data_IF_089380303439
#
_entry.id   IF_089380303439
#
_cell.length_a   1.000
_cell.length_b   1.000
_cell.length_c   1.000
_cell.angle_alpha   90.00
_cell.angle_beta   90.00
_cell.angle_gamma   90.00
#
_symmetry.space_group_name_H-M   'P 1'
#
loop_
_entity.id
_entity.type
_entity.pdbx_description
1 polymer ?
#
# COMPACT_ATOMS: atom_id res chain seq x y z
N UNK A 1 59.97 -10.81 9.64
CA UNK A 1 58.42 -10.87 9.15
C UNK A 1 57.46 -10.38 9.86
N UNK A 2 57.06 -9.02 10.20
CA UNK A 2 55.99 -9.12 10.97
C UNK A 2 54.53 -9.27 10.19
N UNK A 3 53.86 -10.69 10.24
CA UNK A 3 52.60 -10.77 9.79
C UNK A 3 52.06 -9.08 9.34
N UNK A 4 50.96 -8.83 8.22
CA UNK A 4 49.98 -8.08 8.71
C UNK A 4 49.29 -7.81 9.88
N UNK A 5 48.99 -7.01 10.07
CA UNK A 5 47.78 -6.63 11.36
C UNK A 5 46.42 -7.29 10.39
N UNK A 6 45.83 -8.13 11.47
CA UNK A 6 44.46 -8.99 11.18
C UNK A 6 44.14 -8.22 10.77
N UNK A 7 43.14 -8.62 9.98
CA UNK A 7 41.89 -7.13 9.35
C UNK A 7 40.94 -6.92 10.86
N UNK A 8 40.78 -5.35 10.68
CA UNK A 8 39.65 -5.27 12.19
C UNK A 8 38.65 -5.68 11.58
N UNK A 9 37.92 -6.22 12.75
CA UNK A 9 36.28 -6.69 12.12
C UNK A 9 35.18 -5.48 11.52
N UNK A 10 34.57 -5.96 10.83
CA UNK A 10 33.31 -4.78 10.32
C UNK A 10 32.12 -5.46 11.05
N UNK A 11 31.51 -4.65 11.58
CA UNK A 11 30.27 -4.49 12.74
C UNK A 11 29.08 -4.03 11.75
N UNK A 12 28.09 -4.63 10.77
CA UNK A 12 27.20 -4.17 10.11
C UNK A 12 25.59 -4.02 11.06
N UNK A 13 24.86 -3.34 10.52
CA UNK A 13 23.29 -2.76 11.24
C UNK A 13 22.71 -3.78 10.68
N UNK A 14 21.74 -3.87 10.87
CA UNK A 14 20.17 -4.99 9.86
C UNK A 14 19.62 -4.19 9.76
N UNK A 15 18.49 -3.34 10.31
CA UNK A 15 17.56 -2.35 9.84
C UNK A 15 18.00 -1.09 9.19
N UNK A 16 17.05 -1.35 7.68
CA UNK A 16 17.44 0.34 7.37
C UNK A 16 19.27 0.51 7.08
N UNK A 17 20.10 -0.71 7.46
CA UNK A 17 21.40 -0.64 7.16
C UNK A 17 21.50 -1.35 6.00
N UNK A 18 21.91 -2.54 6.39
CA UNK A 18 21.45 -4.08 5.01
C UNK A 18 20.19 -4.45 4.63
N UNK A 19 19.24 -4.52 5.58
CA UNK A 19 17.92 -3.97 5.12
C UNK A 19 17.16 -2.26 4.61
N UNK A 20 16.33 -2.23 3.45
CA UNK A 20 15.63 -0.79 3.49
C UNK A 20 14.39 -0.66 3.97
N UNK A 21 14.70 -1.55 4.71
CA UNK A 21 13.29 -1.45 6.26
C UNK A 21 13.53 -1.76 7.31
N UNK A 22 12.50 -1.23 8.20
CA UNK A 22 12.01 -2.00 9.64
C UNK A 22 11.13 -3.24 10.07
N UNK A 23 12.31 -4.09 10.28
CA UNK A 23 11.83 -5.59 10.92
C UNK A 23 10.59 -5.47 12.14
N UNK A 24 10.77 -4.64 13.13
CA UNK A 24 10.28 -4.52 13.80
C UNK A 24 8.62 -3.43 13.29
N UNK A 25 8.85 -2.65 12.47
CA UNK A 25 7.61 -2.10 12.27
C UNK A 25 6.72 -3.29 11.31
N UNK A 26 7.71 -3.99 9.93
CA UNK A 26 6.65 -5.11 9.61
C UNK A 26 6.99 -6.19 10.53
N UNK A 27 7.16 -6.84 11.43
CA UNK A 27 6.29 -7.63 11.84
C UNK A 27 5.18 -7.04 13.30
N UNK A 28 4.87 -6.12 12.96
CA UNK A 28 3.45 -4.89 13.58
C UNK A 28 2.53 -5.04 12.68
N UNK A 29 2.93 -4.69 11.47
CA UNK A 29 1.77 -5.02 10.38
C UNK A 29 1.45 -6.05 9.58
N UNK A 30 2.29 -7.18 10.05
CA UNK A 30 1.94 -8.74 9.80
C UNK A 30 1.10 -9.37 10.75
N UNK A 31 1.78 -8.67 12.00
CA UNK A 31 0.46 -8.99 12.74
C UNK A 31 -0.94 -8.08 13.32
N UNK A 32 -0.75 -7.17 12.62
CA UNK A 32 -1.94 -6.36 12.85
C UNK A 32 -2.80 -6.67 11.62
N UNK A 33 -2.30 -7.45 10.04
CA UNK A 33 -2.57 -8.42 9.18
C UNK A 33 -3.54 -9.62 9.76
N UNK A 34 -2.83 -10.56 10.54
CA UNK A 34 -2.89 -11.88 11.06
C UNK A 34 -3.91 -11.96 12.00
N UNK A 35 -3.63 -10.85 13.19
CA UNK A 35 -4.39 -10.73 14.75
C UNK A 35 -5.00 -9.49 14.99
N UNK A 36 -5.78 -8.57 14.33
CA UNK A 36 -5.81 -7.37 14.65
C UNK A 36 -6.14 -7.33 16.09
N UNK A 37 -7.17 -7.96 16.61
CA UNK A 37 -7.34 -7.91 17.99
C UNK A 37 -6.73 -7.81 18.98
N UNK A 38 -5.73 -9.30 18.82
CA UNK A 38 -4.71 -9.68 19.75
C UNK A 38 -3.69 -8.44 19.70
N UNK A 39 -3.16 -7.54 18.85
CA UNK A 39 -2.15 -6.39 18.47
C UNK A 39 -2.93 -5.71 19.62
N UNK A 40 -4.34 -5.24 19.22
CA UNK A 40 -4.56 -3.86 19.77
C UNK A 40 -4.87 -4.36 21.63
N UNK A 41 -4.57 -5.43 21.93
CA UNK A 41 -4.86 -5.95 23.32
C UNK A 41 -3.15 -5.86 24.19
N UNK A 42 -2.61 -6.37 22.91
CA UNK A 42 -1.11 -6.39 23.43
C UNK A 42 -0.51 -5.08 23.72
N UNK A 43 -0.91 -4.00 22.76
CA UNK A 43 -0.61 -2.96 22.83
C UNK A 43 -1.47 -1.56 23.89
N UNK A 44 -2.23 -2.71 24.17
CA UNK A 44 -2.91 -1.58 25.43
C UNK A 44 -2.14 -2.44 26.84
N UNK A 45 -1.77 -3.32 26.90
CA UNK A 45 -1.54 -4.08 28.02
C UNK A 45 -0.32 -3.10 28.61
N UNK A 46 0.32 -3.37 29.94
CA UNK A 46 1.47 -2.80 30.96
C UNK A 46 1.68 -4.17 31.45
N UNK A 47 3.36 -4.14 31.32
CA UNK A 47 4.21 -3.17 31.34
C UNK A 47 5.00 -4.18 29.56
N UNK A 48 5.81 -3.03 28.94
CA UNK A 48 6.34 -3.33 27.77
C UNK A 48 8.19 -3.54 28.28
N UNK A 49 8.55 -4.97 27.95
CA UNK A 49 9.84 -5.06 27.70
C UNK A 49 9.62 -5.88 26.29
N UNK A 50 10.54 -4.13 25.39
CA UNK A 50 10.48 -4.15 23.75
C UNK A 50 11.00 -5.82 23.56
N UNK A 51 11.77 -6.53 23.97
CA UNK A 51 12.59 -7.86 23.55
C UNK A 51 11.49 -8.66 23.46
N UNK A 52 10.47 -8.66 24.78
CA UNK A 52 9.26 -9.33 24.99
C UNK A 52 8.02 -8.83 23.69
N UNK A 53 8.27 -8.08 23.29
CA UNK A 53 7.31 -7.68 22.35
C UNK A 53 7.77 -7.87 20.96
N UNK A 54 9.02 -7.81 20.87
CA UNK A 54 9.47 -8.73 19.59
C UNK A 54 9.56 -9.97 19.09
N UNK A 55 9.71 -10.72 20.29
CA UNK A 55 9.77 -11.90 20.23
C UNK A 55 8.15 -12.38 19.93
N UNK A 56 7.20 -11.95 21.09
CA UNK A 56 5.63 -12.33 20.30
C UNK A 56 5.11 -11.91 19.14
N UNK A 57 5.53 -11.07 18.62
CA UNK A 57 5.38 -10.47 16.80
C UNK A 57 5.69 -11.41 15.79
N UNK A 58 7.34 -11.95 16.28
CA UNK A 58 7.77 -13.26 15.40
C UNK A 58 6.86 -14.76 15.89
N UNK A 59 6.44 -15.23 17.28
CA UNK A 59 5.12 -15.94 17.15
C UNK A 59 4.47 -15.68 16.69
N UNK A 60 3.49 -14.61 16.18
CA UNK A 60 2.21 -14.20 15.67
C UNK A 60 2.52 -14.31 13.73
N UNK A 61 3.17 -13.88 13.42
CA UNK A 61 3.36 -13.72 12.25
C UNK A 61 4.71 -13.41 11.64
N UNK A 62 5.47 -15.09 11.47
CA UNK A 62 6.89 -14.37 11.05
C UNK A 62 7.04 -14.10 9.55
N UNK A 63 7.98 -13.15 9.81
CA UNK A 63 8.70 -12.60 8.39
C UNK A 63 9.46 -13.54 7.80
N UNK A 64 9.08 -13.43 6.36
CA UNK A 64 9.79 -14.08 5.60
C UNK A 64 11.10 -13.56 5.03
N UNK A 65 11.97 -13.54 5.65
CA UNK A 65 13.55 -13.08 5.38
C UNK A 65 13.84 -13.21 3.87
N UNK A 66 13.71 -14.24 3.08
CA UNK A 66 13.80 -14.28 1.57
C UNK A 66 12.84 -12.72 0.82
N UNK A 67 11.90 -12.25 1.20
CA UNK A 67 11.13 -11.63 0.05
C UNK A 67 11.78 -9.50 0.87
N UNK A 68 12.07 -10.07 1.98
CA UNK A 68 12.73 -8.59 2.88
C UNK A 68 13.48 -7.27 1.72
N UNK A 69 13.75 -6.37 1.76
CA UNK A 69 13.87 -5.34 0.69
C UNK A 69 15.37 -5.31 1.11
N UNK A 70 16.57 -5.91 0.53
CA UNK A 70 17.88 -6.14 0.32
C UNK A 70 18.68 -4.67 0.08
N UNK A 71 19.62 -4.15 0.24
CA UNK A 71 20.35 -3.30 0.22
C UNK A 71 22.09 -3.37 -0.40
N UNK A 72 21.57 -4.05 -1.80
CA UNK A 72 22.35 -3.97 -2.84
C UNK A 72 23.53 -3.90 -2.61
N UNK A 73 23.75 -2.70 -2.81
CA UNK A 73 25.37 -1.94 -2.82
C UNK A 73 25.65 -2.07 -1.50
N UNK A 74 25.07 -2.16 -0.62
CA UNK A 74 26.30 -2.69 0.79
C UNK A 74 26.44 -3.74 0.45
N UNK A 75 25.75 -5.37 -0.18
CA UNK A 75 26.00 -6.37 0.00
C UNK A 75 26.46 -6.66 -1.09
N UNK A 76 27.08 -6.23 -1.99
CA UNK A 76 28.24 -5.87 -2.98
C UNK A 76 29.80 -5.19 -2.50
N UNK A 77 29.34 -3.87 -1.56
CA UNK A 77 30.93 -4.11 -0.88
C UNK A 77 31.17 -5.27 0.14
N UNK A 78 29.90 -5.42 1.09
CA UNK A 78 30.63 -6.71 2.00
C UNK A 78 30.64 -8.03 1.34
N UNK A 79 30.60 -8.49 0.47
CA UNK A 79 31.60 -9.29 -0.64
C UNK A 79 32.72 -9.43 -0.69
N UNK A 80 33.26 -7.70 -1.01
CA UNK A 80 34.72 -7.19 -1.62
C UNK A 80 35.37 -7.06 -0.39
N UNK A 81 34.76 -6.86 1.06
CA UNK A 81 35.44 -6.98 2.32
C UNK A 81 35.88 -7.97 2.71
N UNK A 82 34.76 -8.84 2.48
CA UNK A 82 34.78 -10.53 2.77
C UNK A 82 35.60 -11.57 1.91
N UNK A 83 36.37 -11.12 0.63
CA UNK A 83 37.15 -11.33 -0.12
C UNK A 83 38.51 -11.06 0.43
N UNK A 84 38.45 -9.81 0.99
CA UNK A 84 39.85 -9.45 1.53
C UNK A 84 40.21 -9.59 2.87
N UNK A 85 39.56 -10.95 3.17
CA UNK A 85 39.88 -11.89 4.16
C UNK A 85 38.95 -10.99 5.65
N UNK A 86 38.36 -10.35 5.43
CA UNK A 86 37.66 -9.35 7.17
C UNK A 86 36.49 -10.28 7.30
N UNK A 87 37.02 -10.01 8.89
CA UNK A 87 36.05 -10.77 9.52
C UNK A 87 34.39 -9.74 9.35
N UNK A 88 33.42 -10.42 9.16
CA UNK A 88 32.10 -10.06 8.67
C UNK A 88 31.06 -10.29 10.39
N UNK A 89 30.66 -9.15 10.83
CA UNK A 89 29.23 -9.49 12.08
C UNK A 89 28.05 -8.70 11.79
N UNK A 90 27.27 -9.44 11.54
CA UNK A 90 25.64 -8.59 11.74
C UNK A 90 25.12 -8.21 13.15
N UNK A 91 25.03 -6.78 13.51
CA UNK A 91 24.63 -6.45 15.15
C UNK A 91 23.26 -5.71 14.77
N UNK A 92 22.88 -6.25 15.07
CA UNK A 92 20.65 -5.97 15.28
C UNK A 92 20.36 -6.14 16.82
N UNK A 93 19.62 -5.27 16.73
CA UNK A 93 18.57 -4.88 17.99
C UNK A 93 17.47 -5.62 17.81
N UNK A 94 17.52 -6.49 16.71
CA UNK A 94 16.11 -7.44 15.91
C UNK A 94 16.47 -8.22 16.97
N UNK A 95 15.06 -9.69 16.50
CA UNK A 95 15.34 -10.82 17.28
C UNK A 95 16.05 -12.03 16.51
N UNK A 96 16.66 -12.47 17.22
CA UNK A 96 17.54 -13.63 16.65
C UNK A 96 17.03 -14.30 15.53
N UNK A 97 16.06 -15.07 15.84
CA UNK A 97 15.13 -15.55 14.28
C UNK A 97 15.62 -14.93 12.95
N UNK A 98 14.92 -13.70 13.42
CA UNK A 98 14.84 -12.78 12.14
C UNK A 98 16.18 -12.33 11.49
N UNK A 99 17.36 -12.26 12.30
CA UNK A 99 18.81 -11.69 12.22
C UNK A 99 20.01 -12.99 11.65
N UNK A 100 19.13 -14.26 12.17
CA UNK A 100 19.50 -15.08 11.27
C UNK A 100 19.31 -15.90 10.53
N UNK A 101 17.73 -15.69 10.08
CA UNK A 101 17.27 -15.65 8.59
C UNK A 101 17.93 -15.07 7.51
N UNK A 102 18.04 -13.87 7.84
CA UNK A 102 18.90 -12.55 7.16
C UNK A 102 20.26 -12.82 7.06
N UNK A 103 20.70 -13.11 7.90
CA UNK A 103 22.29 -13.48 7.75
C UNK A 103 22.49 -14.65 6.67
N UNK A 104 21.72 -15.79 6.86
CA UNK A 104 21.76 -16.77 6.06
C UNK A 104 21.48 -16.55 4.60
N UNK A 105 20.37 -16.04 4.33
CA UNK A 105 20.11 -15.23 3.28
C UNK A 105 21.33 -14.54 2.29
N UNK A 106 22.36 -13.95 3.30
CA UNK A 106 23.32 -13.45 2.45
C UNK A 106 24.76 -14.22 2.24
N UNK A 107 24.95 -14.91 3.13
CA UNK A 107 25.72 -16.46 2.82
C UNK A 107 27.12 -15.10 3.32
N UNK A 108 27.50 -14.06 4.09
CA UNK A 108 28.35 -13.40 4.12
C UNK A 108 28.88 -13.03 5.78
N UNK A 109 28.19 -13.33 6.88
CA UNK A 109 28.18 -12.84 8.00
C UNK A 109 28.85 -14.03 8.85
N UNK A 110 30.28 -13.64 9.62
CA UNK A 110 30.98 -15.08 10.57
C UNK A 110 30.64 -15.08 11.85
N UNK A 111 29.57 -14.20 12.17
CA UNK A 111 28.97 -13.78 13.50
C UNK A 111 27.40 -12.92 13.09
N UNK A 112 26.71 -13.48 14.29
CA UNK A 112 25.24 -12.89 14.25
C UNK A 112 25.13 -12.47 15.73
N UNK A 113 25.08 -11.18 16.05
CA UNK A 113 24.72 -10.50 17.43
C UNK A 113 23.20 -9.69 17.18
N UNK A 114 22.89 -10.82 17.74
CA UNK A 114 21.26 -10.48 17.80
C UNK A 114 19.92 -9.82 19.83
N UNK A 115 19.34 -9.37 19.69
CA UNK A 115 18.59 -10.14 20.36
C UNK A 115 18.04 -10.73 21.13
N UNK A 116 17.77 -11.36 22.14
CA UNK A 116 17.51 -12.96 22.09
C UNK A 116 15.87 -12.86 23.35
N UNK A 117 15.29 -11.97 23.32
CA UNK A 117 13.92 -11.67 24.27
C UNK A 117 13.55 -11.28 25.74
N UNK A 118 15.31 -11.30 26.20
CA UNK A 118 15.92 -11.09 27.49
C UNK A 118 16.24 -9.90 27.16
N UNK A 119 17.75 -9.39 26.13
CA UNK A 119 18.42 -8.36 26.40
C UNK A 119 18.30 -7.99 24.91
N UNK A 120 17.99 -6.72 25.05
CA UNK A 120 17.41 -5.26 23.55
C UNK A 120 18.97 -5.04 23.45
N UNK A 121 19.55 -5.60 21.93
CA UNK A 121 21.06 -5.15 21.72
C UNK A 121 20.39 -3.68 20.41
N UNK A 122 20.17 -2.88 21.17
CA UNK A 122 20.05 -1.70 20.65
C UNK A 122 20.91 -0.45 21.44
N UNK A 123 21.19 0.34 20.56
CA UNK A 123 22.21 1.49 21.62
C UNK A 123 23.26 0.96 22.37
N UNK A 124 23.40 1.98 23.68
CA UNK A 124 24.28 1.18 24.77
C UNK A 124 24.39 0.06 24.47
N UNK A 125 23.05 -1.05 24.79
CA UNK A 125 23.69 -2.48 24.57
C UNK A 125 24.87 -2.81 23.73
N UNK A 126 24.02 -2.37 22.85
CA UNK A 126 24.85 -2.97 21.30
C UNK A 126 26.78 -2.51 21.69
N UNK A 127 26.92 -1.25 21.86
CA UNK A 127 28.03 -0.90 22.20
C UNK A 127 29.03 -1.55 23.16
N UNK A 128 27.99 -1.46 24.55
CA UNK A 128 29.12 -2.52 25.46
C UNK A 128 29.33 -4.04 25.69
N UNK A 129 28.47 -4.76 24.56
CA UNK A 129 28.54 -6.09 24.11
C UNK A 129 30.15 -6.32 22.45
N UNK A 130 29.89 -4.56 22.11
CA UNK A 130 31.20 -4.71 21.01
C UNK A 130 32.37 -4.54 21.43
N UNK A 131 32.57 -3.49 22.16
CA UNK A 131 33.21 -3.02 23.00
C UNK A 131 33.96 -4.24 24.21
N UNK A 132 33.23 -4.98 24.69
CA UNK A 132 33.53 -6.29 25.84
C UNK A 132 34.63 -7.58 24.38
N UNK A 133 33.86 -7.69 23.15
CA UNK A 133 34.48 -8.41 22.38
C UNK A 133 35.48 -7.88 21.96
N UNK A 134 36.20 -6.52 21.22
CA UNK A 134 36.40 -6.65 20.18
C UNK A 134 37.67 -5.86 21.11
N UNK A 135 37.06 -4.84 22.27
CA UNK A 135 37.78 -3.25 22.60
C UNK A 135 37.30 -2.23 21.81
N UNK A 136 37.98 -1.40 22.33
CA UNK A 136 37.38 0.23 22.44
C UNK A 136 38.52 0.72 21.04
N UNK A 137 38.01 1.15 19.91
CA UNK A 137 38.48 1.07 18.29
C UNK A 137 39.15 -0.48 17.86
N UNK A 138 38.65 -0.89 18.65
CA UNK A 138 38.83 -2.68 18.12
C UNK A 138 38.04 -3.02 16.69
N UNK A 139 37.05 -2.40 16.58
CA UNK A 139 36.13 -2.91 15.28
C UNK A 139 35.78 -1.46 14.42
N UNK A 140 35.34 -1.81 13.03
CA UNK A 140 34.79 -0.51 12.15
C UNK A 140 33.39 -0.93 12.46
N UNK A 141 32.54 -0.27 12.00
CA UNK A 141 30.99 -0.13 11.98
C UNK A 141 30.06 0.58 10.66
N UNK A 142 28.99 -0.29 10.49
CA UNK A 142 28.07 0.42 9.42
C UNK A 142 26.78 0.59 10.24
N UNK A 143 26.08 1.67 10.00
CA UNK A 143 24.97 1.70 10.46
C UNK A 143 24.10 3.01 9.83
N UNK A 144 22.61 3.40 10.80
CA UNK A 144 21.92 4.42 9.60
C UNK A 144 20.95 4.77 10.87
N UNK A 145 21.27 5.00 12.15
CA UNK A 145 20.53 5.33 13.25
C UNK A 145 20.97 6.50 13.86
N UNK A 146 20.27 6.74 15.13
CA UNK A 146 20.94 7.96 15.88
C UNK A 146 21.40 7.15 17.09
N UNK A 147 20.54 5.40 16.83
CA UNK A 147 20.79 4.70 17.95
C UNK A 147 22.49 3.99 17.94
N UNK A 148 22.80 4.51 17.15
CA UNK A 148 24.41 3.71 16.37
C UNK A 148 25.47 4.91 17.00
N UNK A 149 24.62 6.39 17.41
CA UNK A 149 25.83 7.37 17.90
C UNK A 149 26.81 6.85 19.08
N UNK A 150 26.54 6.10 20.20
CA UNK A 150 27.17 5.29 20.57
C UNK A 150 28.37 4.03 20.21
N UNK A 151 28.07 3.57 20.14
CA UNK A 151 28.67 2.30 18.74
C UNK A 151 29.92 3.25 17.88
N UNK A 152 29.39 4.41 17.14
CA UNK A 152 30.29 5.09 16.16
C UNK A 152 31.17 5.44 17.29
N UNK A 153 30.72 6.16 18.27
CA UNK A 153 31.86 7.06 19.37
C UNK A 153 33.14 5.46 19.49
N UNK A 154 32.84 4.45 20.01
CA UNK A 154 33.72 3.18 20.03
C UNK A 154 34.40 2.94 19.11
N UNK A 155 33.94 2.66 17.41
CA UNK A 155 34.42 2.28 16.85
C UNK A 155 35.66 2.99 15.93
N UNK A 156 36.41 2.03 15.31
CA UNK A 156 37.83 2.79 15.21
C UNK A 156 37.32 3.80 13.45
N UNK A 157 36.80 2.87 12.41
CA UNK A 157 35.61 3.87 11.51
C UNK A 157 34.49 3.46 11.21
N UNK A 158 33.76 4.22 11.14
CA UNK A 158 32.48 4.37 10.76
C UNK A 158 31.67 4.49 9.24
N UNK A 159 30.74 3.87 8.71
CA UNK A 159 30.18 4.02 7.26
C UNK A 159 28.64 4.39 8.10
N UNK A 160 28.14 5.65 7.69
CA UNK A 160 26.51 6.28 7.71
C UNK A 160 26.05 5.97 6.56
N UNK A 161 24.71 4.50 6.44
CA UNK A 161 23.95 4.40 5.48
C UNK A 161 22.70 5.05 5.22
N UNK A 162 22.16 5.95 4.60
CA UNK A 162 20.82 7.16 4.50
C UNK A 162 20.81 7.41 5.28
N UNK A 163 21.45 8.18 5.95
CA UNK A 163 21.12 8.82 7.12
C UNK A 163 20.18 10.13 7.35
N UNK A 164 19.51 10.27 8.18
CA UNK A 164 18.43 11.24 8.29
C UNK A 164 18.88 13.04 8.52
N UNK A 165 18.78 13.82 8.22
CA UNK A 165 18.78 15.16 8.29
C UNK A 165 19.43 15.37 9.53
N UNK A 166 18.84 15.12 10.50
CA UNK A 166 19.39 15.23 11.71
C UNK A 166 20.50 14.00 12.06
N UNK A 167 20.92 12.99 11.31
CA UNK A 167 21.98 12.17 11.99
C UNK A 167 23.52 12.69 11.11
N UNK A 168 22.75 12.98 9.67
CA UNK A 168 23.88 13.89 9.03
C UNK A 168 24.79 14.86 9.97
N UNK A 169 24.14 15.86 10.93
CA UNK A 169 24.68 17.15 11.40
C UNK A 169 25.51 16.13 12.19
N UNK A 170 25.40 14.87 13.21
CA UNK A 170 26.12 15.11 14.02
C UNK A 170 27.29 13.82 13.95
N UNK A 171 26.95 13.33 12.64
CA UNK A 171 27.65 12.46 12.01
C UNK A 171 29.27 13.25 11.55
N UNK A 172 28.68 14.74 11.12
CA UNK A 172 29.97 15.54 10.68
C UNK A 172 30.81 16.38 11.96
N UNK A 173 30.45 15.98 13.48
CA UNK A 173 31.17 16.26 14.04
C UNK A 173 32.25 14.64 14.54
N UNK A 174 31.72 13.51 13.84
CA UNK A 174 32.66 12.42 13.90
C UNK A 174 33.30 12.13 12.70
N UNK A 175 34.43 12.62 12.90
CA UNK A 175 35.53 12.98 11.19
C UNK A 175 35.97 11.24 11.11
N UNK A 176 35.25 10.81 11.39
CA UNK A 176 36.05 8.70 11.44
C UNK A 176 34.70 8.12 11.11
N UNK A 177 33.67 9.04 11.00
CA UNK A 177 32.31 8.43 10.39
C UNK A 177 31.98 8.83 9.28
N UNK A 178 32.24 7.73 7.97
CA UNK A 178 31.63 8.71 6.45
C UNK A 178 30.39 8.23 6.08
N UNK A 179 29.85 8.61 4.91
CA UNK A 179 28.52 8.41 4.66
C UNK A 179 28.96 7.08 3.53
N UNK A 180 27.72 6.27 3.34
CA UNK A 180 28.25 5.57 2.68
C UNK A 180 27.39 5.25 1.39
N UNK A 181 27.74 5.37 0.44
CA UNK A 181 27.65 5.50 -1.38
C UNK A 181 26.01 6.43 -1.34
N UNK A 182 26.04 7.60 -1.11
CA UNK A 182 24.32 8.29 -0.43
C UNK A 182 23.29 9.42 -1.22
N UNK A 183 24.14 8.66 -2.22
CA UNK A 183 22.70 9.56 -3.61
C UNK A 183 21.47 8.91 -3.91
N UNK A 184 20.85 7.88 -3.03
CA UNK A 184 19.94 7.38 -2.88
C UNK A 184 18.82 8.34 -2.39
N UNK A 185 18.46 9.78 -2.85
CA UNK A 185 17.19 10.63 -2.88
C UNK A 185 16.33 9.86 -2.86
N UNK A 186 15.08 10.02 -1.92
CA UNK A 186 13.71 9.63 -1.83
C UNK A 186 13.27 10.33 -3.02
N UNK A 187 12.85 9.33 -4.06
CA UNK A 187 12.70 10.14 -5.48
C UNK A 187 11.02 10.73 -5.19
N UNK A 188 10.68 11.63 -5.39
CA UNK A 188 9.51 12.69 -5.64
C UNK A 188 8.21 11.46 -6.25
N UNK A 189 8.72 10.56 -7.48
CA UNK A 189 8.13 9.55 -7.69
C UNK A 189 7.51 8.56 -6.79
N UNK A 190 8.35 8.35 -6.09
CA UNK A 190 8.22 6.94 -5.04
C UNK A 190 6.86 7.40 -4.40
N UNK A 191 7.10 9.07 -3.77
CA UNK A 191 5.87 9.46 -3.03
C UNK A 191 4.65 9.81 -3.25
N UNK A 192 4.80 10.43 -5.35
CA UNK A 192 3.28 10.24 -5.95
C UNK A 192 2.53 9.12 -6.44
N UNK A 193 3.99 7.91 -6.15
CA UNK A 193 3.65 6.39 -6.34
C UNK A 193 2.77 5.93 -5.10
N UNK A 194 2.99 6.14 -3.87
CA UNK A 194 2.48 5.62 -2.74
C UNK A 194 1.33 6.06 -2.77
N UNK A 195 1.29 7.06 -3.06
CA UNK A 195 -0.08 8.38 -2.60
C UNK A 195 -1.49 7.99 -3.42
N UNK A 196 -0.68 6.98 -4.30
CA UNK A 196 -2.06 6.85 -5.81
C UNK A 196 -2.45 7.48 -6.38
N UNK A 197 -2.15 8.63 -6.82
CA UNK A 197 -2.87 10.00 -7.58
C UNK A 197 -3.32 9.49 -8.45
N UNK A 198 -2.75 8.86 -9.81
CA UNK A 198 -3.66 7.81 -10.87
C UNK A 198 -4.84 7.19 -10.50
N UNK A 199 -4.84 7.44 -8.96
CA UNK A 199 -6.18 6.37 -8.50
C UNK A 199 -7.40 7.31 -8.03
N UNK A 200 -7.13 8.86 -7.97
CA UNK A 200 -8.31 10.25 -7.75
C UNK A 200 -9.28 10.20 -8.55
N UNK A 201 -8.70 9.76 -9.60
CA UNK A 201 -10.00 9.73 -10.85
C UNK A 201 -11.30 8.82 -10.54
N UNK A 202 -10.92 7.72 -9.77
CA UNK A 202 -12.00 7.60 -8.67
C UNK A 202 -12.98 8.57 -8.11
N UNK A 203 -12.60 9.27 -7.56
CA UNK A 203 -13.24 9.96 -6.60
C UNK A 203 -13.75 11.26 -7.80
N UNK A 204 -13.69 11.06 -8.71
CA UNK A 204 -14.67 11.77 -10.13
C UNK A 204 -16.25 11.70 -9.86
N UNK A 205 -16.32 9.93 -9.24
CA UNK A 205 -17.77 10.10 -8.93
C UNK A 205 -18.66 10.64 -7.91
N UNK A 206 -17.61 11.28 -6.90
CA UNK A 206 -18.71 12.61 -6.66
C UNK A 206 -19.43 13.48 -7.51
N UNK A 207 -19.01 13.52 -8.41
CA UNK A 207 -19.34 14.65 -9.32
C UNK A 207 -20.95 13.96 -10.07
N UNK A 208 -20.82 12.92 -10.17
CA UNK A 208 -22.25 12.25 -10.81
C UNK A 208 -23.59 12.71 -10.47
N UNK A 209 -23.78 13.14 -8.96
CA UNK A 209 -25.21 13.20 -8.74
C UNK A 209 -25.54 14.99 -9.26
N UNK A 210 -24.58 15.93 -9.42
CA UNK A 210 -24.21 16.95 -9.99
C UNK A 210 -24.42 16.77 -11.72
N UNK A 211 -23.87 16.15 -12.66
CA UNK A 211 -24.09 15.92 -13.77
C UNK A 211 -25.65 15.46 -14.18
N UNK A 212 -26.33 14.68 -13.58
CA UNK A 212 -27.61 13.97 -13.51
C UNK A 212 -28.62 14.38 -12.84
N UNK A 213 -28.41 15.82 -11.68
CA UNK A 213 -29.32 16.76 -11.61
C UNK A 213 -30.29 17.76 -12.14
N UNK A 214 -29.17 18.02 -13.51
CA UNK A 214 -29.90 19.13 -14.18
C UNK A 214 -30.12 20.40 -13.68
N UNK A 215 -29.87 20.45 -12.59
CA UNK A 215 -29.75 22.23 -12.18
C UNK A 215 -28.44 22.88 -12.32
N UNK A 216 -28.75 23.73 -12.62
CA UNK A 216 -28.12 25.22 -11.90
C UNK A 216 -27.40 25.25 -10.61
N UNK A 217 -25.93 24.80 -10.42
CA UNK A 217 -25.77 24.85 -9.16
C UNK A 217 -25.14 26.01 -9.20
N UNK A 218 -25.18 26.86 -7.17
CA UNK A 218 -24.48 28.09 -7.37
C UNK A 218 -23.09 28.15 -6.44
N UNK A 219 -22.21 28.89 -6.74
CA UNK A 219 -20.88 28.78 -6.86
C UNK A 219 -20.48 28.23 -5.73
N UNK A 220 -21.18 28.22 -4.23
CA UNK A 220 -20.72 27.94 -3.28
C UNK A 220 -21.54 26.09 -3.18
N UNK A 221 -22.12 25.56 -3.91
CA UNK A 221 -22.44 24.07 -4.08
C UNK A 221 -21.39 23.70 -4.39
N UNK A 222 -20.73 24.09 -6.07
CA UNK A 222 -19.80 23.76 -6.55
C UNK A 222 -18.75 24.22 -5.89
N UNK A 223 -18.19 24.59 -5.05
CA UNK A 223 -16.90 24.90 -3.96
C UNK A 223 -17.29 23.61 -3.42
N UNK A 224 -18.21 23.67 -2.59
CA UNK A 224 -18.74 22.43 -1.77
C UNK A 224 -18.22 20.85 -2.12
N UNK A 225 -18.53 20.83 -3.59
CA UNK A 225 -18.43 19.58 -4.04
C UNK A 225 -16.79 19.08 -4.35
N UNK A 226 -16.18 20.49 -4.88
CA UNK A 226 -14.30 20.31 -5.12
C UNK A 226 -13.93 20.11 -3.71
N UNK A 227 -14.70 20.51 -2.37
CA UNK A 227 -13.57 20.78 -1.49
C UNK A 227 -14.32 19.22 -0.94
N UNK A 228 -15.13 18.52 -1.45
CA UNK A 228 -15.57 17.05 -0.50
C UNK A 228 -14.96 16.09 -1.99
N UNK A 229 -14.26 16.72 -2.78
CA UNK A 229 -13.36 15.52 -3.96
C UNK A 229 -12.09 15.73 -3.15
N UNK A 230 -11.12 16.83 -2.70
CA UNK A 230 -10.18 17.26 -2.28
C UNK A 230 -9.80 16.20 -0.63
N UNK A 231 -11.27 16.30 0.13
CA UNK A 231 -11.11 15.63 1.03
C UNK A 231 -11.48 13.88 0.91
N UNK A 232 -12.40 13.60 -0.20
CA UNK A 232 -12.09 11.67 -0.71
C UNK A 232 -10.57 12.08 -1.23
N UNK A 233 -10.00 12.33 -1.83
CA UNK A 233 -8.62 12.11 -2.29
C UNK A 233 -7.10 12.16 -1.30
N UNK A 234 -7.49 12.68 -0.59
CA UNK A 234 -7.05 12.54 0.92
C UNK A 234 -7.50 11.45 2.02
N UNK A 235 -8.55 10.86 2.23
CA UNK A 235 -9.09 10.09 2.78
C UNK A 235 -8.26 8.65 2.11
N UNK A 236 -8.50 8.51 0.74
CA UNK A 236 -8.71 7.51 0.34
C UNK A 236 -6.78 7.15 0.15
N UNK A 237 -6.12 8.38 -0.02
CA UNK A 237 -4.51 8.33 -0.24
C UNK A 237 -4.29 7.57 1.00
N UNK A 238 -4.68 7.74 2.44
CA UNK A 238 -4.57 7.02 3.75
C UNK A 238 -4.82 5.93 4.01
N UNK A 239 -6.22 5.46 2.88
CA UNK A 239 -6.49 4.05 3.22
C UNK A 239 -5.57 3.42 1.89
N UNK A 240 -4.99 3.96 1.41
CA UNK A 240 -4.37 2.83 0.64
C UNK A 240 -2.88 2.82 0.88
N UNK A 241 -2.23 3.87 1.45
CA UNK A 241 -1.25 3.66 2.57
C UNK A 241 -0.74 2.48 3.25
N UNK A 242 -2.64 2.57 4.07
CA UNK A 242 -2.59 1.63 5.07
C UNK A 242 -2.47 0.20 4.72
N UNK A 243 -3.24 -0.07 3.03
CA UNK A 243 -3.51 -1.37 2.98
C UNK A 243 -1.82 -1.39 2.44
N UNK A 244 -1.12 -1.10 1.84
CA UNK A 244 0.02 -1.17 1.28
C UNK A 244 0.84 -1.45 2.04
N UNK A 245 1.08 -1.06 3.65
CA UNK A 245 1.36 -1.28 4.72
C UNK A 245 0.98 -2.92 5.42
N UNK A 246 -0.04 -3.44 5.32
CA UNK A 246 -0.67 -4.36 5.46
C UNK A 246 -0.06 -5.87 4.51
N UNK A 247 -0.27 -4.90 3.46
CA UNK A 247 0.09 -6.07 2.16
C UNK A 247 1.93 -5.82 2.26
N UNK A 248 2.59 -5.44 2.66
CA UNK A 248 4.14 -5.31 2.18
C UNK A 248 4.79 -7.01 2.01
N UNK A 249 4.57 -8.29 2.98
CA UNK A 249 4.93 -9.31 2.73
C UNK A 249 4.23 -9.62 1.33
N UNK A 250 2.72 -9.56 1.28
CA UNK A 250 2.41 -10.52 -0.25
C UNK A 250 2.57 -9.44 -1.53
N UNK A 251 2.82 -8.15 -0.84
CA UNK A 251 3.29 -7.37 -2.18
C UNK A 251 4.83 -7.90 -2.61
N UNK A 252 5.54 -8.02 -2.14
CA UNK A 252 6.69 -8.36 -2.38
C UNK A 252 6.85 -9.81 -3.09
N UNK A 253 6.16 -10.88 -2.60
CA UNK A 253 6.18 -12.29 -3.13
C UNK A 253 5.18 -11.31 -4.94
N UNK A 254 4.75 -10.85 -5.49
CA UNK A 254 3.76 -10.53 -6.02
C UNK A 254 4.56 -9.78 -7.44
N UNK A 255 4.72 -10.13 -8.89
CA UNK A 255 5.50 -9.94 -9.67
C UNK A 255 5.49 -8.30 -10.29
N UNK A 256 4.36 -8.11 -10.46
CA UNK A 256 4.30 -6.11 -10.53
C UNK A 256 4.41 -5.65 -9.12
N UNK A 257 3.51 -5.95 -8.35
CA UNK A 257 3.44 -5.01 -7.10
C UNK A 257 5.18 -5.02 -6.16
N UNK A 258 5.34 -5.74 -6.11
CA UNK A 258 6.78 -5.78 -5.29
C UNK A 258 7.51 -4.70 -5.43
N UNK A 259 7.45 -3.50 -7.10
CA UNK A 259 7.96 -2.51 -7.50
C UNK A 259 7.40 -1.54 -6.68
N UNK A 260 6.29 -1.70 -5.87
CA UNK A 260 5.39 -0.41 -5.64
C UNK A 260 6.40 -0.31 -4.50
N UNK A 261 6.11 1.40 -3.87
CA UNK A 261 7.71 2.26 -3.12
C UNK A 261 7.92 1.38 -1.97
N UNK A 262 6.73 1.32 -1.09
CA UNK A 262 6.76 0.35 0.29
C UNK A 262 7.29 -1.03 0.38
N UNK A 263 7.09 -2.08 -0.80
CA UNK A 263 7.18 -3.11 -0.67
C UNK A 263 8.92 -2.99 -1.07
N UNK A 264 9.57 -2.40 -2.27
CA UNK A 264 10.54 -2.08 -2.67
C UNK A 264 11.66 -1.42 -0.84
N UNK A 265 11.33 -0.70 -0.52
CA UNK A 265 11.66 -0.29 0.13
C UNK A 265 12.69 0.81 0.22
N UNK A 266 11.53 1.94 -1.07
CA UNK A 266 12.09 2.84 -1.73
C UNK A 266 11.28 4.15 -0.81
N UNK A 267 10.57 3.70 -0.27
CA UNK A 267 9.76 4.84 0.93
C UNK A 267 9.91 4.12 1.77
N UNK A 268 10.45 4.64 2.71
CA UNK A 268 10.60 4.40 4.54
C UNK A 268 9.29 4.19 5.12
N UNK A 269 9.12 3.01 5.80
CA UNK A 269 7.71 2.93 6.50
C UNK A 269 7.37 4.01 7.08
N UNK A 270 8.24 4.74 8.29
CA UNK A 270 8.13 5.67 9.18
C UNK A 270 7.79 7.37 8.31
N UNK A 271 7.59 7.41 7.30
CA UNK A 271 7.29 8.24 6.23
C UNK A 271 6.16 8.39 6.11
N UNK A 272 5.60 6.72 5.25
CA UNK A 272 4.63 6.59 5.34
C UNK A 272 3.67 6.09 6.22
N UNK A 273 4.26 6.47 7.31
CA UNK A 273 2.71 6.54 8.48
C UNK A 273 2.56 7.94 8.82
N UNK A 274 3.92 9.09 8.64
CA UNK A 274 3.52 10.16 8.65
C UNK A 274 2.91 10.87 7.62
N UNK A 275 2.49 10.68 6.20
CA UNK A 275 1.52 10.85 5.63
C UNK A 275 -0.19 10.42 5.51
N UNK A 276 0.00 8.59 5.99
CA UNK A 276 -1.06 8.81 6.06
C UNK A 276 -2.03 9.11 7.32
N UNK A 277 -1.13 9.54 8.53
CA UNK A 277 -1.86 10.17 9.92
C UNK A 277 -1.82 11.53 9.59
N UNK A 278 -1.02 12.48 8.36
CA UNK A 278 -1.20 13.42 8.23
C UNK A 278 -2.54 14.00 7.00
N UNK A 279 -2.60 12.97 5.89
CA UNK A 279 -3.67 12.90 5.04
C UNK A 279 -5.44 12.53 5.43
N UNK A 280 -5.39 11.71 7.03
CA UNK A 280 -6.42 11.31 7.10
C UNK A 280 -6.57 12.96 8.67
N UNK A 281 -5.71 13.05 8.64
CA UNK A 281 -6.09 14.80 9.76
C UNK A 281 -6.53 15.71 8.82
N UNK A 282 -5.93 15.81 7.97
CA UNK A 282 -6.20 17.17 6.56
C UNK A 282 -7.67 16.44 6.17
N UNK A 283 -8.10 15.27 5.84
CA UNK A 283 -9.23 14.91 5.05
C UNK A 283 -10.22 15.60 6.37
N UNK A 284 -10.24 15.10 7.40
CA UNK A 284 -11.23 14.91 9.04
C UNK A 284 -10.89 16.98 8.75
N UNK A 285 -10.25 17.92 8.67
CA UNK A 285 -10.30 19.31 8.82
C UNK A 285 -10.74 19.29 7.38
N UNK A 286 -10.72 19.19 6.33
CA UNK A 286 -11.57 19.63 5.40
C UNK A 286 -12.93 19.31 5.74
N UNK A 287 -13.30 17.77 5.95
CA UNK A 287 -14.54 17.67 6.17
C UNK A 287 -15.46 18.49 7.43
N UNK A 288 -14.71 19.05 8.55
CA UNK A 288 -15.62 20.00 9.26
C UNK A 288 -16.14 21.26 8.59
N UNK A 289 -15.61 21.75 7.08
CA UNK A 289 -16.50 22.34 6.37
C UNK A 289 -17.38 22.47 5.41
N UNK A 290 -17.52 20.76 5.76
CA UNK A 290 -18.50 20.26 5.14
C UNK A 290 -19.99 19.69 5.60
N UNK A 291 -21.11 19.54 5.09
CA UNK A 291 -22.36 18.94 5.93
C UNK A 291 -22.08 18.41 6.88
N UNK A 292 -22.55 18.10 8.01
CA UNK A 292 -23.08 16.89 8.98
C UNK A 292 -22.99 15.31 8.11
N UNK A 293 -23.87 15.30 7.25
CA UNK A 293 -24.18 13.90 6.54
C UNK A 293 -23.09 13.76 5.71
N UNK A 294 -22.54 14.94 5.06
CA UNK A 294 -21.01 14.21 4.28
C UNK A 294 -20.36 13.72 5.95
N UNK A 295 -20.24 14.39 6.61
CA UNK A 295 -18.76 13.56 7.47
C UNK A 295 -19.15 12.16 8.10
N UNK A 296 -20.55 12.28 8.39
CA UNK A 296 -21.35 10.61 8.70
C UNK A 296 -20.90 9.85 7.66
N UNK A 297 -20.96 10.13 6.05
CA UNK A 297 -21.03 9.58 5.52
C UNK A 297 -19.31 9.25 4.98
N UNK A 298 -18.59 10.30 4.90
CA UNK A 298 -17.26 9.83 5.09
C UNK A 298 -16.35 9.17 6.14
N UNK A 299 -16.79 8.95 7.67
CA UNK A 299 -16.24 7.97 8.55
C UNK A 299 -16.72 7.24 8.49
N UNK A 300 -18.28 6.73 7.55
CA UNK A 300 -18.66 5.08 7.30
C UNK A 300 -17.70 4.54 6.22
N UNK A 301 -17.73 5.35 4.98
CA UNK A 301 -16.62 4.97 4.07
C UNK A 301 -15.10 5.07 4.45
N UNK A 302 -14.65 5.62 5.26
CA UNK A 302 -13.38 4.94 6.10
C UNK A 302 -13.31 3.69 6.91
N UNK A 303 -14.54 3.41 7.59
CA UNK A 303 -14.41 2.36 8.55
C UNK A 303 -14.56 0.98 7.44
N UNK A 304 -15.58 1.10 6.46
CA UNK A 304 -15.76 0.14 5.87
C UNK A 304 -14.53 0.12 4.92
N UNK A 305 -13.58 0.85 4.55
CA UNK A 305 -12.41 0.60 4.09
C UNK A 305 -11.43 -0.36 4.83
N UNK A 306 -11.63 0.28 6.06
CA UNK A 306 -10.45 -0.48 7.12
C UNK A 306 -11.01 -1.69 7.53
N UNK A 307 -12.37 -2.00 7.66
CA UNK A 307 -12.69 -3.45 7.88
C UNK A 307 -12.53 -4.00 6.56
N UNK A 308 -12.87 -3.76 5.32
CA UNK A 308 -11.99 -4.12 4.03
C UNK A 308 -10.54 -4.78 3.73
N UNK A 309 -9.93 -4.03 4.56
CA UNK A 309 -8.48 -4.37 4.17
C UNK A 309 -8.08 -5.25 5.03
N UNK A 310 -8.86 -5.49 6.54
CA UNK A 310 -7.80 -6.10 7.58
C UNK A 310 -9.07 -7.70 8.07
N UNK A 311 -9.82 -7.79 6.77
CA UNK A 311 -10.94 -8.67 7.14
C UNK A 311 -11.95 -9.17 5.82
N UNK A 312 -12.55 -8.51 5.05
CA UNK A 312 -13.51 -8.59 3.75
C UNK A 312 -12.84 -8.86 2.38
N UNK A 313 -11.42 -8.39 2.25
CA UNK A 313 -11.01 -8.62 1.09
C UNK A 313 -10.22 -10.05 1.21
N UNK A 314 -10.64 -11.08 1.57
CA UNK A 314 -10.48 -12.23 1.48
C UNK A 314 -11.44 -13.18 1.48
N UNK A 315 -12.64 -12.59 1.56
CA UNK A 315 -14.28 -13.15 1.02
C UNK A 315 -14.34 -13.11 -0.41
N UNK A 316 -14.85 -13.87 -1.13
CA UNK A 316 -14.90 -14.43 -2.57
C UNK A 316 -16.27 -13.13 -2.54
N UNK A 317 -16.60 -12.75 -3.28
CA UNK A 317 -17.95 -11.94 -3.49
C UNK A 317 -17.90 -10.97 -2.61
N UNK A 318 -18.01 -11.10 -0.95
CA UNK A 318 -17.67 -10.15 -0.50
C UNK A 318 -17.09 -8.92 -0.65
N UNK A 319 -15.29 -9.38 -1.01
CA UNK A 319 -14.76 -8.03 -1.49
C UNK A 319 -15.32 -6.94 -2.66
N UNK A 320 -15.40 -8.28 -3.75
CA UNK A 320 -16.17 -7.15 -4.96
C UNK A 320 -17.16 -6.29 -4.12
N UNK A 321 -18.54 -6.58 -3.40
CA UNK A 321 -19.15 -6.21 -3.43
C UNK A 321 -19.33 -5.06 -2.10
N UNK A 322 -18.52 -5.08 -1.66
CA UNK A 322 -17.65 -4.10 -0.23
C UNK A 322 -17.17 -2.54 -1.44
N UNK A 323 -16.13 -3.30 -2.34
CA UNK A 323 -15.79 -2.21 -3.43
C UNK A 323 -17.16 -1.40 -3.64
N UNK A 324 -17.86 -2.17 -4.11
CA UNK A 324 -19.23 -1.68 -5.49
C UNK A 324 -20.11 -0.59 -4.25
N UNK A 325 -20.21 -1.11 -2.53
CA UNK A 325 -20.47 -0.22 -1.72
C UNK A 325 -19.49 0.96 -1.48
N UNK A 326 -18.66 0.88 -1.67
CA UNK A 326 -17.83 2.38 -1.24
C UNK A 326 -17.82 2.90 -2.46
N UNK A 327 -18.02 2.61 -3.77
CA UNK A 327 -18.33 3.37 -4.95
C UNK A 327 -19.06 4.15 -5.02
N UNK A 328 -20.79 3.72 -4.32
CA UNK A 328 -21.97 3.76 -4.16
C UNK A 328 -21.80 4.99 -2.95
N UNK A 329 -20.97 5.08 -1.65
CA UNK A 329 -20.61 6.07 -0.87
C UNK A 329 -20.37 7.46 -1.70
N UNK A 330 -19.17 7.26 -2.21
CA UNK A 330 -18.27 8.38 -3.31
C UNK A 330 -19.51 8.90 -4.03
N UNK A 331 -20.83 8.20 -4.42
CA UNK A 331 -21.61 8.78 -4.98
C UNK A 331 -22.47 9.61 -4.19
N UNK A 332 -22.83 9.15 -3.13
CA UNK A 332 -23.78 9.33 -1.91
C UNK A 332 -23.01 10.54 -1.62
N UNK A 333 -21.86 10.96 -1.20
CA UNK A 333 -21.18 11.46 -0.87
C UNK A 333 -21.02 13.22 -1.64
N UNK A 334 -20.61 12.79 -2.65
CA UNK A 334 -21.20 13.94 -3.95
C UNK A 334 -22.54 14.36 -4.09
N UNK A 335 -23.34 13.85 -3.63
CA UNK A 335 -25.12 14.40 -3.57
C UNK A 335 -24.66 15.34 -2.06
N UNK A 336 -24.44 14.67 -0.98
CA UNK A 336 -24.50 15.48 0.33
C UNK A 336 -23.75 16.86 0.60
N UNK A 337 -22.64 16.70 -0.13
CA UNK A 337 -21.77 17.60 -0.47
C UNK A 337 -22.69 19.09 -1.08
N UNK A 338 -23.48 18.48 -1.95
CA UNK A 338 -24.41 19.29 -2.93
C UNK A 338 -25.61 19.55 -2.75
N UNK A 339 -25.89 18.99 -1.46
CA UNK A 339 -27.36 19.74 -1.08
C UNK A 339 -28.42 18.45 -1.86
N UNK A 340 -27.87 17.83 -2.96
CA UNK A 340 -28.92 16.82 -3.57
C UNK A 340 -29.07 15.60 -2.83
N UNK A 341 -30.20 15.01 -3.44
CA UNK A 341 -30.80 13.70 -3.12
C UNK A 341 -30.41 12.86 -4.47
N UNK A 342 -29.86 11.54 -4.08
CA UNK A 342 -29.57 10.66 -4.34
C UNK A 342 -30.50 9.67 -5.14
N UNK A 343 -30.51 9.10 -6.42
CA UNK A 343 -31.76 8.21 -6.61
C UNK A 343 -31.08 7.02 -6.53
N UNK A 344 -32.66 6.30 -5.87
CA UNK A 344 -32.22 4.54 -5.26
C UNK A 344 -31.98 4.30 -7.04
N UNK A 345 -32.59 4.41 -8.15
CA UNK A 345 -31.72 3.71 -9.20
C UNK A 345 -30.67 4.06 -9.85
N UNK A 346 -29.84 5.56 -9.68
CA UNK A 346 -28.80 5.43 -9.87
C UNK A 346 -27.78 4.40 -9.06
N UNK A 347 -27.68 4.46 -7.66
CA UNK A 347 -27.00 4.00 -6.46
C UNK A 347 -27.20 2.12 -7.02
N UNK A 348 -28.41 1.41 -7.50
CA UNK A 348 -28.40 0.42 -7.73
C UNK A 348 -27.61 -0.33 -9.08
N UNK A 349 -28.00 0.99 -10.21
CA UNK A 349 -27.26 0.65 -11.26
C UNK A 349 -25.79 0.76 -11.04
N UNK A 350 -25.51 1.69 -10.80
CA UNK A 350 -23.90 1.74 -9.97
C UNK A 350 -23.54 0.53 -9.35
N UNK A 351 -24.24 0.37 -8.32
CA UNK A 351 -23.47 -0.67 -7.32
C UNK A 351 -23.65 -2.42 -8.23
N UNK A 352 -24.60 -2.86 -9.14
CA UNK A 352 -24.51 -3.64 -9.86
C UNK A 352 -23.30 -3.37 -10.95
N UNK A 353 -22.83 -2.39 -11.55
CA UNK A 353 -21.96 -2.03 -12.59
C UNK A 353 -20.39 -2.02 -12.02
N UNK A 354 -20.10 -1.64 -10.91
CA UNK A 354 -18.71 -1.46 -9.86
C UNK A 354 -18.92 -2.87 -9.43
N UNK A 355 -19.66 -3.90 -8.69
CA UNK A 355 -19.45 -5.08 -8.29
C UNK A 355 -18.98 -5.54 -9.56
N UNK A 356 -19.81 -6.04 -10.59
CA UNK A 356 -19.32 -6.65 -11.88
C UNK A 356 -17.83 -5.97 -12.43
N UNK A 357 -17.57 -5.00 -12.24
CA UNK A 357 -16.22 -4.32 -12.58
C UNK A 357 -14.87 -4.64 -11.62
N UNK A 358 -15.45 -4.82 -10.31
CA UNK A 358 -14.97 -5.16 -9.35
C UNK A 358 -14.32 -7.00 -9.49
N UNK A 359 -15.31 -7.52 -9.69
CA UNK A 359 -15.31 -9.42 -10.30
C UNK A 359 -14.47 -9.26 -11.48
N UNK A 360 -14.46 -8.47 -12.39
CA UNK A 360 -13.79 -7.94 -13.80
C UNK A 360 -12.44 -8.27 -13.48
N UNK A 361 -11.84 -7.63 -12.52
CA UNK A 361 -10.44 -6.91 -11.96
C UNK A 361 -9.92 -8.59 -10.69
N UNK A 362 -10.91 -8.95 -10.22
CA UNK A 362 -10.74 -10.16 -9.65
C UNK A 362 -10.27 -11.38 -10.73
N UNK A 363 -11.27 -11.61 -11.51
CA UNK A 363 -10.65 -12.55 -12.59
C UNK A 363 -9.33 -12.18 -13.64
N UNK A 364 -8.99 -10.90 -14.04
CA UNK A 364 -8.04 -10.62 -14.66
C UNK A 364 -6.79 -10.45 -13.60
N UNK A 365 -6.76 -10.81 -12.11
CA UNK A 365 -5.74 -10.80 -11.59
C UNK A 365 -5.52 -12.43 -11.23
N UNK A 366 -6.61 -13.01 -11.72
CA UNK A 366 -6.53 -14.66 -11.49
C UNK A 366 -5.48 -15.24 -12.51
N UNK A 367 -6.30 -14.49 -13.86
CA UNK A 367 -5.68 -14.67 -15.27
C UNK A 367 -3.91 -14.88 -15.15
N UNK A 368 -3.47 -13.56 -14.71
CA UNK A 368 -2.46 -12.84 -14.58
C UNK A 368 -1.20 -14.10 -13.80
N UNK A 369 -2.19 -14.16 -12.64
CA UNK A 369 -1.09 -15.10 -12.07
C UNK A 369 -1.31 -16.29 -12.25
N UNK A 370 -2.26 -16.91 -13.08
CA UNK A 370 -1.98 -18.39 -13.80
C UNK A 370 -0.57 -18.47 -14.51
N UNK A 371 -0.55 -17.29 -15.39
CA UNK A 371 0.25 -17.10 -16.69
C UNK A 371 1.68 -17.42 -16.03
N UNK A 372 1.89 -16.59 -14.40
CA UNK A 372 2.92 -16.41 -13.88
C UNK A 372 3.84 -17.33 -13.17
N UNK A 373 2.97 -17.65 -12.48
CA UNK A 373 2.73 -18.24 -11.11
C UNK A 373 2.68 -19.74 -11.09
N UNK A 374 1.68 -20.15 -12.30
CA UNK A 374 1.21 -21.81 -12.43
C UNK A 374 -0.47 -21.63 -11.15
N UNK A 375 -1.15 -22.77 -11.84
CA UNK A 375 -2.28 -22.95 -11.47
C UNK A 375 -3.40 -22.90 -10.15
N UNK A 376 -1.93 -23.42 -9.46
CA UNK A 376 -2.22 -23.52 -8.04
C UNK A 376 -2.02 -22.11 -6.85
N UNK A 377 -2.14 -21.03 -7.42
CA UNK A 377 -2.18 -19.36 -6.63
C UNK A 377 -3.26 -19.16 -6.23
N UNK A 378 -3.97 -19.03 -5.33
CA UNK A 378 -5.26 -18.22 -4.84
C UNK A 378 -4.81 -16.92 -4.77
N UNK A 379 -5.83 -16.51 -5.64
CA UNK A 379 -5.90 -14.79 -5.30
C UNK A 379 -6.86 -14.46 -4.10
N UNK A 380 -6.46 -14.02 -3.23
CA UNK A 380 -7.54 -13.23 -2.13
C UNK A 380 -9.02 -14.44 -1.40
N UNK A 381 -8.51 -15.12 -1.66
CA UNK A 381 -9.85 -16.46 -1.54
C UNK A 381 -10.18 -16.88 -2.78
N UNK A 382 -10.60 -16.56 -4.07
CA UNK A 382 -10.27 -17.38 -5.40
C UNK A 382 -9.85 -17.77 -6.08
N UNK A 383 -9.99 -18.52 -6.28
CA UNK A 383 -9.54 -20.32 -7.05
C UNK A 383 -9.71 -20.10 -8.42
N UNK A 384 -8.74 -21.13 -9.32
CA UNK A 384 -8.83 -21.22 -10.49
C UNK A 384 -10.12 -21.83 -10.99
N UNK A 385 -10.18 -22.73 -10.54
CA UNK A 385 -11.89 -23.77 -11.06
C UNK A 385 -12.87 -22.92 -10.57
N UNK A 386 -13.03 -21.62 -10.06
CA UNK A 386 -14.36 -20.81 -10.14
C UNK A 386 -14.14 -20.13 -11.18
N UNK A 387 -13.48 -19.47 -11.88
CA UNK A 387 -13.06 -18.02 -12.49
C UNK A 387 -14.17 -18.43 -13.43
N UNK A 388 -14.74 -19.01 -13.92
CA UNK A 388 -15.89 -19.10 -15.07
C UNK A 388 -17.26 -18.29 -14.26
N UNK A 389 -17.30 -19.12 -12.88
CA UNK A 389 -18.70 -18.86 -12.08
C UNK A 389 -18.10 -17.18 -11.79
N UNK A 390 -17.00 -16.84 -11.64
CA UNK A 390 -16.54 -15.62 -10.99
C UNK A 390 -16.74 -14.26 -12.53
N UNK A 391 -16.32 -14.61 -13.58
CA UNK A 391 -17.33 -14.08 -14.79
C UNK A 391 -18.42 -14.27 -15.18
N UNK A 392 -18.97 -15.51 -14.99
CA UNK A 392 -20.55 -15.25 -15.45
C UNK A 392 -21.77 -14.40 -13.90
N UNK A 393 -21.02 -14.16 -12.80
CA UNK A 393 -21.72 -13.16 -11.81
C UNK A 393 -21.54 -11.90 -12.78
N UNK A 394 -20.14 -11.61 -12.55
CA UNK A 394 -20.02 -10.17 -12.85
C UNK A 394 -20.16 -9.73 -14.02
N UNK A 395 -20.26 -10.46 -15.07
CA UNK A 395 -21.15 -10.21 -16.49
C UNK A 395 -22.38 -10.00 -16.20
N UNK A 396 -23.11 -10.70 -15.58
CA UNK A 396 -24.77 -11.08 -15.30
C UNK A 396 -24.79 -9.73 -14.47
N UNK A 397 -23.72 -9.58 -13.16
CA UNK A 397 -24.34 -8.05 -12.85
C UNK A 397 -24.53 -6.75 -13.10
N UNK A 398 -23.18 -6.46 -14.60
CA UNK A 398 -23.19 -5.52 -15.89
C UNK A 398 -24.11 -5.31 -16.35
N UNK A 399 -24.77 -6.85 -17.05
CA UNK A 399 -26.12 -6.71 -18.32
C UNK A 399 -27.11 -6.31 -17.37
N UNK A 400 -27.27 -6.78 -16.00
CA UNK A 400 -28.84 -5.90 -15.64
C UNK A 400 -28.43 -4.53 -14.99
N UNK A 401 -27.46 -4.42 -14.34
CA UNK A 401 -27.08 -2.56 -14.82
C UNK A 401 -27.27 -1.88 -15.52
N UNK A 402 -27.00 -2.19 -16.79
CA UNK A 402 -27.50 -1.90 -18.28
C UNK A 402 -28.28 -1.97 -18.37
N UNK A 403 -29.38 -3.13 -18.61
CA UNK A 403 -30.82 -2.82 -18.61
C UNK A 403 -31.58 -2.43 -17.71
N UNK A 404 -31.67 -1.90 -16.13
CA UNK A 404 -32.03 -1.38 -15.35
C UNK A 404 -31.62 0.31 -15.64
N UNK A 405 -30.87 0.32 -16.08
CA UNK A 405 -30.41 2.09 -16.54
C UNK A 405 -31.43 2.28 -17.83
N UNK A 406 -31.34 1.41 -19.12
CA UNK A 406 -31.94 1.14 -20.34
C UNK A 406 -33.54 1.57 -19.58
N UNK A 407 -33.99 0.78 -18.78
CA UNK A 407 -35.42 0.54 -18.47
C UNK A 407 -36.07 1.52 -17.96
N UNK A 408 -34.84 2.69 -16.67
CA UNK A 408 -35.46 3.75 -15.72
C UNK A 408 -36.37 4.92 -16.52
N UNK A 409 -36.08 5.38 -17.66
CA UNK A 409 -37.24 6.36 -18.28
C UNK A 409 -38.69 5.88 -18.11
N UNK A 410 -38.89 4.48 -18.48
CA UNK A 410 -40.08 3.92 -18.96
C UNK A 410 -41.06 3.62 -17.45
N UNK A 411 -39.95 3.26 -16.15
CA UNK A 411 -40.01 3.00 -15.01
C UNK A 411 -40.69 4.58 -14.31
N UNK A 412 -40.64 5.86 -14.75
CA UNK A 412 -41.02 7.37 -14.55
C UNK A 412 -41.27 8.19 -15.34
N UNK A 413 -42.12 7.13 -16.33
CA UNK A 413 -43.13 7.97 -17.29
C UNK A 413 -42.49 8.97 -17.83
N UNK A 414 -40.81 8.85 -17.62
CA UNK A 414 -40.48 9.98 -18.17
C UNK A 414 -40.79 10.53 -20.33
N UNK A 415 -41.24 11.27 -20.84
CA UNK A 415 -41.80 11.63 -22.45
C UNK A 415 -40.50 11.89 -23.05
N UNK A 416 -39.45 12.75 -22.28
CA UNK A 416 -38.37 13.06 -22.77
C UNK A 416 -37.33 12.17 -22.77
N UNK A 417 -35.93 12.32 -23.40
CA UNK A 417 -34.82 11.57 -22.96
C UNK A 417 -34.97 9.90 -23.31
N UNK A 418 -35.71 9.15 -23.82
CA UNK A 418 -35.77 7.40 -24.06
C UNK A 418 -34.96 7.08 -25.08
N UNK A 419 -34.59 7.91 -26.01
CA UNK A 419 -33.39 7.67 -26.91
C UNK A 419 -32.15 7.44 -26.24
N UNK A 420 -31.52 8.52 -25.45
CA UNK A 420 -30.36 8.95 -25.05
C UNK A 420 -30.18 8.05 -23.82
N UNK A 421 -30.71 7.73 -23.14
CA UNK A 421 -30.87 6.38 -21.70
C UNK A 421 -30.39 5.03 -22.27
N UNK A 422 -31.58 4.77 -24.10
CA UNK A 422 -31.42 3.43 -24.56
C UNK A 422 -30.22 3.27 -25.49
N UNK A 423 -29.62 4.47 -25.29
CA UNK A 423 -28.53 4.37 -26.56
C UNK A 423 -27.13 4.41 -25.33
N UNK A 424 -26.96 4.93 -24.17
CA UNK A 424 -26.21 4.81 -22.94
C UNK A 424 -26.16 3.76 -22.49
N UNK A 425 -27.28 2.86 -22.28
CA UNK A 425 -27.82 1.41 -21.83
C UNK A 425 -26.67 0.44 -22.77
N UNK A 426 -26.77 0.75 -24.14
CA UNK A 426 -26.17 -0.40 -24.99
C UNK A 426 -25.24 -0.01 -25.63
N UNK A 427 -24.53 0.80 -25.19
CA UNK A 427 -23.16 1.59 -25.54
C UNK A 427 -22.44 0.91 -24.02
N UNK A 428 -22.75 0.98 -23.13
CA UNK A 428 -22.60 0.69 -21.74
C UNK A 428 -22.34 -0.70 -21.86
N UNK A 429 -23.29 -1.33 -22.60
CA UNK A 429 -23.23 -3.57 -23.02
C UNK A 429 -22.27 -3.13 -23.43
N UNK A 430 -22.04 -2.90 -24.61
CA UNK A 430 -20.45 -2.80 -25.49
C UNK A 430 -19.60 -2.65 -25.25
N UNK A 431 -19.40 -1.59 -24.06
CA UNK A 431 -18.23 -1.59 -23.11
C UNK A 431 -18.27 -2.39 -22.37
N UNK A 432 -19.12 -3.16 -22.00
CA UNK A 432 -18.62 -4.10 -20.36
C UNK A 432 -18.73 -5.46 -21.44
N UNK A 433 -19.42 -5.75 -22.43
CA UNK A 433 -18.94 -7.00 -23.44
C UNK A 433 -17.45 -6.84 -23.87
N UNK A 434 -16.22 -5.76 -24.10
CA UNK A 434 -15.15 -5.35 -24.86
C UNK A 434 -14.41 -5.45 -23.59
N UNK A 435 -15.10 -4.98 -22.52
CA UNK A 435 -13.81 -4.86 -21.25
C UNK A 435 -13.86 -6.65 -20.83
N UNK A 436 -14.70 -7.15 -20.36
CA UNK A 436 -14.46 -8.77 -20.64
C UNK A 436 -13.72 -9.78 -21.22
N UNK A 437 -14.16 -9.29 -22.23
CA UNK A 437 -13.42 -9.73 -23.63
C UNK A 437 -11.84 -9.88 -23.50
N UNK A 438 -11.29 -8.22 -23.16
CA UNK A 438 -9.97 -8.11 -22.83
C UNK A 438 -9.59 -8.75 -21.41
N UNK A 439 -10.56 -9.13 -20.65
CA UNK A 439 -10.22 -9.87 -19.15
C UNK A 439 -9.48 -11.13 -19.65
N UNK A 440 -10.62 -11.69 -20.62
CA UNK A 440 -10.19 -13.15 -21.07
C UNK A 440 -9.19 -13.13 -21.55
N UNK A 441 -8.71 -12.22 -22.55
CA UNK A 441 -7.34 -12.31 -23.05
C UNK A 441 -6.10 -11.91 -22.77
N UNK A 442 -6.10 -11.61 -20.77
CA UNK A 442 -5.14 -11.14 -20.58
C UNK A 442 -4.82 -9.91 -20.44
N UNK A 443 -5.20 -9.15 -21.17
CA UNK A 443 -5.05 -7.76 -21.37
C UNK A 443 -5.41 -7.20 -19.97
N UNK A 444 -6.06 -6.91 -19.13
CA UNK A 444 -5.95 -6.02 -18.06
C UNK A 444 -5.35 -7.01 -16.94
N UNK A 445 -4.57 -6.15 -17.06
CA UNK A 445 -3.07 -6.43 -15.70
C UNK A 445 -3.64 -5.33 -14.44
N UNK A 446 -4.16 -4.23 -14.87
CA UNK A 446 -4.28 -3.38 -13.42
C UNK A 446 -5.52 -3.44 -13.20
N UNK A 447 -6.13 -1.62 -12.90
CA UNK A 447 -7.76 -1.32 -12.42
C UNK A 447 -8.32 -1.16 -13.99
N UNK A 448 -8.88 -1.98 -13.94
CA UNK A 448 -10.21 -1.52 -15.11
C UNK A 448 -10.70 -0.24 -15.91
N UNK A 449 -10.58 0.70 -14.52
CA UNK A 449 -11.02 1.81 -14.97
C UNK A 449 -9.81 2.93 -15.51
N UNK A 450 -8.22 2.50 -15.19
CA UNK A 450 -7.30 3.29 -16.06
C UNK A 450 -6.73 2.51 -16.95
N UNK A 451 -6.97 1.13 -17.13
CA UNK A 451 -6.99 0.24 -18.33
C UNK A 451 -7.86 0.97 -19.98
N UNK A 452 -9.39 1.46 -19.20
CA UNK A 452 -10.36 2.11 -20.03
C UNK A 452 -9.68 3.53 -20.81
N UNK A 453 -9.36 4.26 -19.85
CA UNK A 453 -8.79 5.36 -19.81
C UNK A 453 -7.61 5.21 -21.25
N UNK A 454 -7.08 4.58 -21.51
CA UNK A 454 -5.75 4.20 -22.26
C UNK A 454 -6.07 3.09 -23.54
N UNK A 455 -7.42 2.62 -23.49
CA UNK A 455 -7.64 1.67 -24.02
C UNK A 455 -8.73 2.53 -25.30
N UNK A 456 -8.56 2.57 -26.64
CA UNK A 456 -8.99 3.47 -27.87
C UNK A 456 -10.67 3.18 -27.99
N UNK A 457 -10.69 1.70 -28.03
CA UNK A 457 -12.56 0.96 -28.26
C UNK A 457 -13.07 1.80 -26.50
N UNK A 458 -12.51 1.59 -25.62
CA UNK A 458 -13.39 2.34 -24.69
C UNK A 458 -13.33 3.85 -24.52
N UNK A 459 -12.21 4.65 -25.30
CA UNK A 459 -12.25 5.63 -24.97
C UNK A 459 -13.61 6.20 -26.14
N UNK A 460 -13.69 5.32 -26.89
CA UNK A 460 -14.89 6.11 -28.44
C UNK A 460 -16.12 5.55 -27.60
N UNK A 461 -16.29 4.31 -26.94
CA UNK A 461 -17.35 4.19 -26.30
C UNK A 461 -17.81 4.66 -25.33
N UNK A 462 -16.62 5.43 -24.08
CA UNK A 462 -17.12 6.41 -23.38
C UNK A 462 -17.63 8.50 -24.08
N UNK A 463 -16.96 8.03 -25.19
CA UNK A 463 -17.34 9.45 -25.83
C UNK A 463 -18.69 9.64 -26.52
N UNK A 464 -19.43 8.39 -26.71
CA UNK A 464 -20.19 7.89 -27.57
C UNK A 464 -21.44 8.37 -26.36
N UNK A 465 -21.25 7.68 -25.23
CA UNK A 465 -21.48 7.76 -24.04
C UNK A 465 -22.13 9.13 -23.54
N UNK A 466 -20.79 9.66 -23.49
CA UNK A 466 -21.23 11.09 -22.98
C UNK A 466 -21.82 12.42 -23.95
N UNK A 467 -21.74 11.97 -25.16
CA UNK A 467 -22.35 12.95 -26.39
C UNK A 467 -23.82 12.37 -26.39
N UNK A 468 -24.46 10.89 -25.96
CA UNK A 468 -25.89 10.18 -25.74
C UNK A 468 -26.41 11.29 -25.11
N UNK A 469 -25.71 11.07 -23.46
CA UNK A 469 -26.04 11.97 -22.13
C UNK A 469 -26.23 13.34 -22.64
N UNK A 470 -25.45 13.90 -23.40
CA UNK A 470 -25.26 15.21 -23.61
C UNK A 470 -26.75 15.69 -24.49
N UNK A 471 -27.18 14.98 -25.65
CA UNK A 471 -28.28 14.91 -26.34
C UNK A 471 -29.36 15.60 -25.77
N UNK A 472 -29.75 14.74 -24.66
CA UNK A 472 -31.06 15.33 -23.61
C UNK A 472 -30.67 16.57 -22.76
N UNK A 473 -29.75 17.38 -23.18
CA UNK A 473 -29.47 18.76 -22.52
C UNK A 473 -29.96 19.72 -23.60
#
# INVERSE_FOLDING_TARGET
MKQPPAPVPLVVDMDGTLLRTDTLLESLFAAARAKPLWLLQRLLSLPWAMARLKQDLTGVAALDAKTLPIYQPLVDYLREQKRLGRILILATGSDYGIAMAVANRCALFDKVLASDGTLNLSGESKKDRLVSAYGIKGFDYIGNSSGDLPVWASARQGWAVNPSVYLRSEIRRMPHVQRFNSDARIDLASYISAIRVSHWMKNLLLLVPLLLDHKQYDSTTLFNVFLALACFCLAASGVYLLNDLLDLGTDRQHPHKRRRALASGALPIQRALVLLAGFWWASWCIAMFLPSAFRVCLFIYLLLMLVYTLYLKNIPFVDAATLAVGYCLRITAGALAAGALVSSWLLTCSGLMFFGLALLKRYAEMVTLRDLMGVNTPVRGYSMDRASSVAGVGISACCVACGLFAYFPLAIAAGEGRLATWMVGALSLLWVAHMWMMAYRGRIQDDPVSFALHDPASRVLGLLTLTASLADI
#
